data_IF_667897359388
#
_entry.id   IF_667897359388
#
_cell.length_a   1.000
_cell.length_b   1.000
_cell.length_c   1.000
_cell.angle_alpha   90.00
_cell.angle_beta   90.00
_cell.angle_gamma   90.00
#
_symmetry.space_group_name_H-M   'P 1'
#
loop_
_entity.id
_entity.type
_entity.pdbx_description
1 polymer ?
#
# COMPACT_ATOMS: atom_id res chain seq x y z
N UNK A 1 -0.73 -11.00 -5.68
CA UNK A 1 -1.78 -10.78 -6.59
C UNK A 1 -1.82 -12.17 -7.32
N UNK A 2 -2.96 -12.64 -7.60
CA UNK A 2 -3.08 -13.52 -9.14
C UNK A 2 -4.23 -13.11 -9.85
N UNK A 3 -3.67 -12.70 -11.22
CA UNK A 3 -5.08 -12.39 -12.42
C UNK A 3 -5.94 -11.17 -11.88
N UNK A 4 -5.11 -10.16 -11.46
CA UNK A 4 -5.42 -8.93 -10.90
C UNK A 4 -6.44 -8.77 -9.75
N UNK A 5 -6.31 -9.95 -9.36
CA UNK A 5 -7.55 -10.25 -7.61
C UNK A 5 -6.45 -10.45 -6.61
N UNK A 6 -6.62 -9.73 -5.43
CA UNK A 6 -6.14 -10.15 -4.21
C UNK A 6 -6.06 -11.48 -3.90
N UNK A 7 -5.12 -11.85 -3.30
CA UNK A 7 -5.16 -13.23 -2.91
C UNK A 7 -4.51 -13.58 -1.05
N UNK A 8 -4.43 -12.01 -0.47
CA UNK A 8 -3.96 -12.25 0.58
C UNK A 8 -5.32 -12.32 1.61
N UNK A 9 -5.28 -12.82 2.71
CA UNK A 9 -6.52 -13.00 3.97
C UNK A 9 -6.70 -12.38 4.42
N UNK A 10 -5.55 -11.76 4.57
CA UNK A 10 -5.63 -10.31 5.41
C UNK A 10 -4.47 -9.31 4.84
N UNK A 11 -5.02 -7.84 4.89
CA UNK A 11 -4.02 -6.60 4.81
C UNK A 11 -4.07 -5.94 5.76
N UNK A 12 -3.03 -5.02 6.65
CA UNK A 12 -2.95 -4.89 7.87
C UNK A 12 -3.87 -5.15 8.62
N UNK A 13 -4.62 -4.74 8.86
CA UNK A 13 -5.31 -5.29 10.11
C UNK A 13 -6.72 -5.88 9.30
N UNK A 14 -6.97 -6.11 8.50
CA UNK A 14 -8.66 -6.05 7.70
C UNK A 14 -8.57 -7.44 7.44
N UNK A 15 -9.41 -8.36 7.52
CA UNK A 15 -9.95 -9.58 6.71
C UNK A 15 -10.50 -9.01 5.28
N UNK A 16 -9.89 -9.84 4.21
CA UNK A 16 -9.79 -9.94 2.43
C UNK A 16 -11.15 -10.39 2.41
N UNK A 17 -12.00 -10.27 1.14
CA UNK A 17 -13.04 -10.79 1.11
C UNK A 17 -13.08 -10.42 -0.85
N UNK A 18 -13.46 -11.55 -1.65
CA UNK A 18 -13.46 -11.02 -2.95
C UNK A 18 -14.79 -11.10 -3.18
N UNK A 19 -15.43 -10.00 -3.54
CA UNK A 19 -17.08 -10.80 -3.81
C UNK A 19 -17.23 -9.56 -5.28
N UNK A 20 -17.28 -10.21 -6.11
CA UNK A 20 -16.74 -9.82 -7.31
C UNK A 20 -18.36 -9.42 -8.20
N UNK A 21 -18.54 -8.34 -8.17
CA UNK A 21 -19.86 -7.41 -8.53
C UNK A 21 -20.08 -7.97 -10.14
N UNK A 22 -21.19 -8.88 -10.84
CA UNK A 22 -20.96 -9.02 -12.22
C UNK A 22 -21.24 -8.33 -13.02
N UNK A 23 -21.34 -8.12 -14.11
CA UNK A 23 -22.21 -7.00 -15.15
C UNK A 23 -23.29 -6.60 -14.77
N UNK A 24 -23.62 -5.30 -15.02
CA UNK A 24 -24.84 -4.65 -14.85
C UNK A 24 -24.64 -3.18 -15.63
N UNK A 25 -25.56 -2.45 -14.75
CA UNK A 25 -25.85 -1.30 -15.28
C UNK A 25 -24.40 0.13 -14.89
N UNK A 26 -23.82 -0.56 -13.85
CA UNK A 26 -22.70 0.09 -13.20
C UNK A 26 -21.54 -0.57 -13.60
N UNK A 27 -21.32 -1.83 -14.18
CA UNK A 27 -20.13 -2.71 -14.12
C UNK A 27 -20.33 -2.91 -15.61
N UNK A 28 -19.62 -2.22 -16.89
CA UNK A 28 -19.20 -2.53 -18.05
C UNK A 28 -18.52 -3.76 -18.35
N UNK A 29 -18.04 -4.38 -17.90
CA UNK A 29 -17.12 -5.45 -18.20
C UNK A 29 -16.11 -5.13 -19.21
N UNK A 30 -15.26 -3.86 -19.84
CA UNK A 30 -14.27 -3.87 -20.38
C UNK A 30 -13.17 -3.87 -19.47
N UNK A 31 -12.41 -4.53 -20.38
CA UNK A 31 -11.03 -4.18 -19.63
C UNK A 31 -10.30 -3.14 -19.76
N UNK A 32 -8.95 -3.26 -19.01
CA UNK A 32 -8.50 -1.77 -18.71
C UNK A 32 -7.06 -2.31 -18.52
N UNK A 33 -5.75 -1.48 -18.89
CA UNK A 33 -4.69 -1.23 -18.48
C UNK A 33 -4.53 -0.16 -16.70
N UNK A 34 -4.17 -1.04 -16.06
CA UNK A 34 -3.94 0.15 -14.66
C UNK A 34 -2.61 1.27 -14.91
N UNK A 35 -2.67 2.29 -15.11
CA UNK A 35 -1.26 3.28 -14.81
C UNK A 35 -1.60 3.76 -13.78
N UNK A 36 -2.54 3.87 -12.59
CA UNK A 36 -3.12 4.43 -11.87
C UNK A 36 -3.55 4.06 -10.58
N UNK A 37 -3.72 4.66 -9.42
CA UNK A 37 -4.78 4.37 -8.51
C UNK A 37 -5.65 5.81 -7.92
N UNK A 38 -6.64 5.75 -7.66
CA UNK A 38 -7.36 7.02 -7.39
C UNK A 38 -7.93 6.54 -6.21
N UNK A 39 -7.71 7.56 -5.07
CA UNK A 39 -8.51 7.08 -3.56
C UNK A 39 -9.24 8.33 -3.74
N UNK A 40 -10.56 7.20 -2.91
CA UNK A 40 -11.46 8.60 -2.85
C UNK A 40 -12.34 7.81 -0.65
N UNK A 41 -13.18 8.96 -0.70
CA UNK A 41 -13.84 8.08 0.22
C UNK A 41 -15.42 8.12 0.75
N UNK A 42 -15.78 7.62 1.07
CA UNK A 42 -17.59 6.41 0.36
C UNK A 42 -18.09 8.20 0.48
N UNK A 43 -18.21 8.89 1.65
CA UNK A 43 -18.77 9.74 1.67
C UNK A 43 -20.30 9.66 2.86
N UNK A 44 -20.67 8.28 3.33
CA UNK A 44 -21.33 7.45 4.63
C UNK A 44 -20.41 7.15 5.24
N UNK A 45 -20.44 8.38 6.49
CA UNK A 45 -20.08 8.43 7.63
C UNK A 45 -20.71 6.82 8.30
N UNK A 46 -19.46 6.25 9.31
CA UNK A 46 -20.04 5.42 9.81
C UNK A 46 -20.82 3.79 9.22
N UNK A 47 -20.73 3.56 8.06
CA UNK A 47 -21.29 2.66 7.10
C UNK A 47 -19.88 1.98 7.06
N UNK A 48 -20.67 0.60 6.95
CA UNK A 48 -19.38 -0.43 6.70
C UNK A 48 -18.60 -0.58 5.29
N UNK A 49 -17.76 -1.70 5.73
CA UNK A 49 -17.06 -1.54 4.02
C UNK A 49 -18.04 -2.57 3.39
N UNK A 50 -18.80 -3.46 4.52
CA UNK A 50 -20.17 -4.32 3.77
C UNK A 50 -21.33 -3.42 3.28
N UNK A 51 -21.88 -2.63 4.63
CA UNK A 51 -22.35 -1.70 3.59
C UNK A 51 -22.35 -0.90 2.37
N UNK A 52 -21.14 -0.54 2.05
CA UNK A 52 -20.79 0.45 0.98
C UNK A 52 -20.35 -0.47 -0.34
N UNK A 53 -20.21 -2.06 0.05
CA UNK A 53 -19.79 -2.56 -0.99
C UNK A 53 -21.45 -3.12 -1.15
N UNK A 54 -22.22 -3.65 -0.05
CA UNK A 54 -23.66 -3.63 -0.78
C UNK A 54 -24.56 -2.83 -1.43
N UNK A 55 -24.42 -1.42 -1.37
CA UNK A 55 -24.88 -0.08 -2.15
C UNK A 55 -24.62 -0.24 -3.54
N UNK A 56 -23.37 -0.35 -3.38
CA UNK A 56 -22.78 -0.93 -4.91
C UNK A 56 -23.06 -1.70 -6.19
N UNK A 57 -23.53 -2.87 -5.53
CA UNK A 57 -24.41 -4.02 -5.98
C UNK A 57 -26.15 -3.25 -6.39
N UNK A 58 -26.15 -2.58 -5.08
CA UNK A 58 -27.76 -2.50 -5.45
C UNK A 58 -28.43 -0.96 -6.46
N UNK A 59 -27.11 -0.45 -6.74
CA UNK A 59 -26.88 0.55 -8.01
C UNK A 59 -26.55 0.05 -9.32
N UNK A 60 -25.93 -0.98 -9.37
CA UNK A 60 -25.66 -1.87 -10.30
C UNK A 60 -26.52 -2.79 -10.87
N UNK A 61 -28.13 -2.98 -9.87
CA UNK A 61 -28.91 -3.49 -10.59
C UNK A 61 -29.87 -2.46 -11.21
N UNK A 62 -30.01 -1.57 -10.31
CA UNK A 62 -31.24 -0.92 -9.97
C UNK A 62 -30.74 0.31 -11.01
N UNK A 63 -29.48 0.97 -11.57
CA UNK A 63 -28.97 1.86 -12.58
C UNK A 63 -29.45 3.40 -11.89
N UNK A 64 -29.51 3.40 -10.65
CA UNK A 64 -30.57 4.58 -10.11
C UNK A 64 -28.90 5.79 -9.98
N UNK A 65 -27.40 4.84 -9.88
CA UNK A 65 -26.51 5.77 -10.17
C UNK A 65 -25.65 5.11 -10.94
N UNK A 66 -25.19 5.65 -11.83
CA UNK A 66 -23.72 5.42 -12.51
C UNK A 66 -22.62 5.32 -11.72
N UNK A 67 -22.31 4.44 -10.69
CA UNK A 67 -21.27 4.72 -9.86
C UNK A 67 -20.33 2.99 -9.61
N UNK A 68 -18.85 2.81 -9.81
CA UNK A 68 -18.55 1.67 -9.58
C UNK A 68 -17.09 1.98 -8.53
N UNK A 69 -16.60 0.80 -7.98
CA UNK A 69 -14.88 0.81 -7.74
C UNK A 69 -14.71 -0.90 -7.60
N UNK A 70 -13.20 -0.12 -7.61
CA UNK A 70 -12.13 -1.99 -6.93
C UNK A 70 -12.46 -2.59 -5.95
N UNK A 71 -12.50 -1.53 -4.91
CA UNK A 71 -12.18 -2.29 -3.74
C UNK A 71 -12.69 -0.95 -2.67
N UNK A 72 -13.47 -1.40 -1.66
CA UNK A 72 -14.02 -0.63 -0.42
C UNK A 72 -12.79 -1.61 0.69
N UNK A 73 -12.39 -0.26 1.45
CA UNK A 73 -11.89 -0.28 2.36
C UNK A 73 -12.46 0.18 4.32
N UNK A 74 -12.66 -0.86 4.50
CA UNK A 74 -12.95 -0.74 6.06
C UNK A 74 -12.22 -0.85 7.39
N UNK A 75 -12.44 -0.27 8.53
CA UNK A 75 -11.12 -0.84 9.56
C UNK A 75 -11.28 -2.47 9.66
N UNK A 76 -12.13 -3.22 9.21
CA UNK A 76 -11.95 -4.51 9.87
C UNK A 76 -12.09 -5.45 8.73
N UNK A 77 -12.65 -4.51 7.34
CA UNK A 77 -12.83 -5.78 6.15
C UNK A 77 -12.49 -4.58 4.90
N UNK A 78 -11.67 -5.36 4.07
CA UNK A 78 -10.88 -5.03 2.05
C UNK A 78 -11.96 -5.92 1.59
N UNK A 79 -12.70 -5.09 0.58
CA UNK A 79 -13.76 -6.01 -0.22
C UNK A 79 -13.12 -5.52 -1.39
N UNK A 80 -12.67 -6.84 -2.31
CA UNK A 80 -12.70 -6.11 -3.69
C UNK A 80 -13.91 -6.97 -4.62
N UNK A 81 -14.54 -5.83 -5.12
CA UNK A 81 -15.69 -5.86 -5.94
C UNK A 81 -15.50 -6.22 -7.34
N UNK A 82 -14.12 -5.64 -8.03
CA UNK A 82 -14.29 -6.15 -9.52
C UNK A 82 -12.45 -6.39 -9.80
N UNK A 83 -12.06 -7.09 -10.71
CA UNK A 83 -10.88 -6.96 -11.07
C UNK A 83 -10.31 -5.55 -11.36
N UNK A 84 -8.46 -5.58 -11.04
CA UNK A 84 -8.05 -4.47 -11.70
C UNK A 84 -8.16 -4.03 -12.66
N UNK A 85 -7.95 -5.15 -13.76
CA UNK A 85 -8.41 -4.86 -14.97
C UNK A 85 -9.31 -4.49 -15.59
N UNK A 86 -10.26 -4.17 -15.51
CA UNK A 86 -11.47 -3.96 -15.63
C UNK A 86 -12.28 -2.21 -15.53
N UNK A 87 -12.97 -1.79 -16.25
CA UNK A 87 -13.20 -0.59 -16.28
C UNK A 87 -14.14 -0.49 -14.70
N UNK A 88 -14.40 0.70 -13.83
CA UNK A 88 -15.32 0.99 -13.03
C UNK A 88 -15.39 2.43 -13.24
N UNK A 89 -16.72 2.87 -12.73
CA UNK A 89 -16.90 4.29 -12.84
C UNK A 89 -16.72 4.68 -11.74
N UNK A 90 -15.61 5.32 -11.35
CA UNK A 90 -15.36 6.24 -9.82
C UNK A 90 -14.78 7.23 -10.46
N UNK A 91 -14.01 8.18 -11.53
CA UNK A 91 -13.62 9.18 -10.99
C UNK A 91 -14.44 10.56 -12.07
N UNK A 92 -15.44 10.14 -12.24
CA UNK A 92 -15.89 11.23 -13.25
C UNK A 92 -15.44 11.62 -14.61
N UNK A 93 -14.34 11.27 -14.58
CA UNK A 93 -13.48 11.63 -15.98
C UNK A 93 -13.35 10.44 -16.82
N UNK A 94 -12.87 10.06 -17.87
CA UNK A 94 -13.31 9.28 -19.22
C UNK A 94 -12.09 8.56 -18.62
N UNK A 95 -10.62 9.69 -18.61
CA UNK A 95 -9.36 8.72 -18.68
C UNK A 95 -9.19 8.02 -17.53
N UNK A 96 -9.97 8.87 -16.52
CA UNK A 96 -9.70 8.34 -14.45
C UNK A 96 -10.34 6.76 -14.68
N UNK A 97 -11.59 6.65 -15.29
CA UNK A 97 -12.45 5.58 -15.35
C UNK A 97 -11.51 4.30 -16.41
N UNK A 98 -11.01 4.84 -16.93
CA UNK A 98 -10.02 3.58 -17.80
C UNK A 98 -8.72 3.21 -17.79
N UNK A 99 -7.82 4.09 -17.28
CA UNK A 99 -6.65 3.78 -16.37
C UNK A 99 -6.52 3.48 -14.76
N UNK A 100 -7.42 3.79 -14.36
CA UNK A 100 -7.15 3.74 -12.71
C UNK A 100 -8.07 3.12 -12.11
N UNK A 101 -7.50 2.08 -10.49
CA UNK A 101 -7.86 1.85 -9.79
C UNK A 101 -8.45 2.13 -9.21
N UNK A 102 -9.79 2.22 -8.77
CA UNK A 102 -10.48 2.90 -7.69
C UNK A 102 -10.65 2.57 -6.20
N UNK A 103 -10.20 3.12 -4.92
CA UNK A 103 -10.03 2.42 -3.73
C UNK A 103 -11.25 3.49 -2.45
N UNK A 104 -12.12 2.88 -2.17
CA UNK A 104 -13.41 4.06 -1.56
C UNK A 104 -12.94 3.69 0.04
N UNK A 105 -12.05 4.78 0.79
CA UNK A 105 -12.12 4.13 2.11
C UNK A 105 -13.22 4.92 2.62
N UNK A 106 -13.60 4.31 3.59
CA UNK A 106 -14.73 4.45 4.64
C UNK A 106 -14.13 5.28 5.44
N UNK A 107 -15.74 5.79 6.09
CA UNK A 107 -15.60 7.02 7.13
C UNK A 107 -16.12 6.74 8.15
N UNK A 108 -15.67 7.27 9.28
CA UNK A 108 -15.75 7.01 10.42
C UNK A 108 -15.59 7.73 11.71
N UNK A 109 -16.65 8.42 12.07
CA UNK A 109 -16.55 9.52 13.61
C UNK A 109 -15.82 8.97 14.64
N UNK A 110 -15.61 7.69 14.89
CA UNK A 110 -14.44 7.08 15.76
C UNK A 110 -13.41 6.74 15.01
N UNK A 111 -12.14 7.75 15.48
CA UNK A 111 -11.25 8.11 15.08
C UNK A 111 -10.15 6.89 15.15
N UNK A 112 -9.95 6.05 15.72
CA UNK A 112 -9.34 4.37 15.93
C UNK A 112 -9.68 3.75 14.76
N UNK A 113 -10.97 3.79 15.00
CA UNK A 113 -11.24 3.24 13.38
C UNK A 113 -11.11 3.80 12.19
N UNK A 114 -11.09 5.35 12.49
CA UNK A 114 -10.41 6.06 10.99
C UNK A 114 -9.42 5.47 10.61
N UNK A 115 -8.26 5.52 11.33
CA UNK A 115 -6.89 5.79 11.59
C UNK A 115 -6.24 3.66 11.06
N UNK A 116 -7.22 3.11 11.71
CA UNK A 116 -7.17 1.49 11.12
C UNK A 116 -7.68 1.09 9.71
N UNK A 117 -8.77 2.59 9.18
CA UNK A 117 -9.70 2.30 8.03
C UNK A 117 -8.20 2.64 6.79
N UNK A 118 -7.60 4.04 7.38
CA UNK A 118 -6.09 4.46 6.25
C UNK A 118 -5.24 4.03 6.29
N UNK A 119 -4.79 2.50 7.98
CA UNK A 119 -3.96 2.14 7.74
C UNK A 119 -3.61 0.54 6.47
N UNK A 120 -5.02 -0.02 6.73
CA UNK A 120 -5.61 -0.81 5.71
C UNK A 120 -5.19 -0.26 4.31
N UNK A 121 -5.78 0.89 3.90
CA UNK A 121 -5.74 1.10 2.65
C UNK A 121 -4.26 1.51 2.08
N UNK A 122 -3.80 2.34 2.98
CA UNK A 122 -1.75 2.26 3.11
C UNK A 122 -1.26 0.90 2.55
N UNK A 123 -1.82 0.44 3.28
CA UNK A 123 -0.67 -1.38 2.67
C UNK A 123 -1.58 -1.96 1.61
N UNK A 124 -2.82 -1.57 1.48
CA UNK A 124 -3.15 -1.91 -0.14
C UNK A 124 -2.81 -1.84 -1.06
N UNK A 125 -2.86 -0.36 -1.04
CA UNK A 125 -1.89 0.58 -2.03
C UNK A 125 -0.45 0.20 -1.91
N UNK A 126 0.45 -0.24 -0.86
CA UNK A 126 1.62 -0.94 -1.27
C UNK A 126 1.53 -2.18 -2.22
N UNK A 127 1.01 -2.64 -1.69
CA UNK A 127 0.52 -4.58 -2.48
C UNK A 127 0.69 -3.60 -3.93
N UNK A 128 -0.53 -3.15 -4.47
CA UNK A 128 -0.55 -2.41 -5.61
C UNK A 128 0.77 -1.86 -6.48
N UNK A 129 0.81 -0.76 -5.78
CA UNK A 129 2.39 -0.04 -6.10
C UNK A 129 3.49 -0.89 -6.38
N UNK A 130 3.41 -1.94 -5.47
CA UNK A 130 4.45 -3.22 -5.87
C UNK A 130 3.90 -3.70 -7.06
N UNK A 131 2.80 -4.63 -6.95
CA UNK A 131 2.44 -5.48 -8.13
C UNK A 131 2.33 -4.57 -9.47
N UNK A 132 2.10 -3.95 -9.75
CA UNK A 132 1.97 -2.60 -11.40
C UNK A 132 3.39 -1.62 -11.55
N UNK A 133 4.38 -1.94 -10.30
CA UNK A 133 5.29 -0.91 -10.55
C UNK A 133 4.87 0.64 -10.49
N UNK A 134 4.06 1.12 -9.94
CA UNK A 134 3.48 2.39 -9.97
C UNK A 134 4.38 3.28 -8.40
N UNK A 135 4.57 4.26 -8.87
CA UNK A 135 5.41 5.18 -7.95
C UNK A 135 4.25 6.23 -7.81
N UNK A 136 4.60 7.10 -6.66
CA UNK A 136 4.13 7.90 -5.88
C UNK A 136 3.11 9.31 -6.65
N UNK A 137 3.63 9.13 -8.22
CA UNK A 137 2.80 10.34 -8.86
C UNK A 137 1.73 9.53 -9.92
N UNK A 138 1.81 8.53 -9.26
CA UNK A 138 0.38 7.48 -10.54
C UNK A 138 -0.76 7.04 -9.52
N UNK A 139 -0.35 8.02 -7.71
CA UNK A 139 -1.31 7.96 -6.72
C UNK A 139 -2.56 9.55 -6.66
N UNK A 140 -3.27 8.96 -7.47
CA UNK A 140 -4.44 10.09 -7.23
C UNK A 140 -5.31 10.03 -6.45
N UNK A 141 -6.07 11.54 -6.39
CA UNK A 141 -7.20 11.93 -5.46
C UNK A 141 -8.34 11.60 -6.76
N UNK A 142 -9.13 11.46 -6.24
CA UNK A 142 -11.15 12.08 -6.94
C UNK A 142 -10.40 13.42 -7.62
N UNK A 143 -10.56 14.45 -6.66
CA UNK A 143 -9.74 15.63 -7.05
C UNK A 143 -9.05 16.17 -8.00
N UNK A 144 -7.99 15.29 -8.35
CA UNK A 144 -7.15 15.28 -9.59
C UNK A 144 -7.47 15.34 -10.88
N UNK A 145 -8.75 14.41 -10.86
CA UNK A 145 -9.51 14.62 -12.25
C UNK A 145 -10.54 15.45 -12.72
N UNK A 146 -11.59 15.67 -11.08
CA UNK A 146 -12.88 16.69 -11.53
C UNK A 146 -12.86 18.00 -11.02
N UNK A 147 -11.83 18.05 -9.89
CA UNK A 147 -11.83 19.15 -8.76
C UNK A 147 -13.38 18.72 -7.85
N UNK A 148 -13.73 17.58 -8.01
CA UNK A 148 -14.06 16.89 -6.57
C UNK A 148 -13.32 16.91 -5.17
N UNK A 149 -14.34 17.61 -4.54
CA UNK A 149 -13.64 18.04 -2.92
C UNK A 149 -13.98 16.32 -2.13
N UNK A 150 -13.23 15.48 -3.05
CA UNK A 150 -12.74 13.85 -2.69
C UNK A 150 -10.83 13.37 -2.97
N UNK A 151 -10.49 12.66 -1.84
CA UNK A 151 -10.60 12.40 -0.37
C UNK A 151 -10.90 13.04 0.34
N UNK A 152 -12.34 13.61 1.00
CA UNK A 152 -12.89 15.07 1.27
C UNK A 152 -11.84 15.12 2.95
N UNK A 153 -12.41 14.14 3.54
CA UNK A 153 -11.23 14.03 5.30
C UNK A 153 -9.55 14.29 4.92
N UNK A 154 -8.97 13.44 4.18
CA UNK A 154 -7.54 13.85 3.93
C UNK A 154 -7.50 15.32 3.40
N UNK A 155 -8.36 15.83 2.59
CA UNK A 155 -7.96 17.08 1.60
C UNK A 155 -8.05 17.91 3.25
N UNK A 156 -8.68 17.91 3.89
CA UNK A 156 -9.96 18.98 5.26
C UNK A 156 -8.37 18.42 6.73
N UNK A 157 -7.68 17.55 6.16
CA UNK A 157 -6.82 16.94 7.26
C UNK A 157 -7.72 16.58 8.79
N UNK A 158 -8.80 16.11 8.33
CA UNK A 158 -9.60 15.60 9.90
C UNK A 158 -8.53 14.54 10.57
N UNK A 159 -9.04 14.81 11.77
CA UNK A 159 -8.61 13.88 12.70
C UNK A 159 -6.46 13.96 12.79
N UNK A 160 -6.20 15.04 12.29
CA UNK A 160 -4.83 15.00 11.46
C UNK A 160 -4.07 14.32 10.65
N UNK A 161 -4.80 13.96 10.10
CA UNK A 161 -4.33 13.15 8.73
C UNK A 161 -4.52 13.46 7.40
N UNK A 162 -3.54 14.49 6.94
CA UNK A 162 -3.62 14.90 5.41
C UNK A 162 -3.36 14.16 4.32
N UNK A 163 -3.30 14.50 3.11
CA UNK A 163 -3.24 13.67 2.16
C UNK A 163 -2.02 13.70 1.71
N UNK A 164 -1.05 14.86 2.30
CA UNK A 164 0.51 14.55 2.36
C UNK A 164 1.26 13.70 3.66
N UNK A 165 0.41 13.42 4.40
CA UNK A 165 0.92 12.64 5.42
C UNK A 165 0.30 11.23 4.70
N UNK A 166 -0.70 10.89 3.92
CA UNK A 166 -1.27 9.48 3.62
C UNK A 166 -0.30 8.98 2.68
N UNK A 167 0.22 10.37 1.70
CA UNK A 167 1.04 9.99 0.26
C UNK A 167 2.74 9.81 1.63
N UNK A 168 2.97 10.50 2.42
CA UNK A 168 4.42 9.94 3.13
C UNK A 168 4.39 8.94 3.62
N UNK A 169 3.50 7.97 4.19
CA UNK A 169 3.14 6.52 4.48
C UNK A 169 3.40 5.73 3.30
N UNK A 170 3.12 6.18 2.19
CA UNK A 170 3.23 5.02 0.92
C UNK A 170 4.42 5.42 0.42
N UNK A 171 5.49 6.30 0.84
CA UNK A 171 6.93 6.18 0.31
C UNK A 171 7.60 4.91 1.13
N UNK A 172 7.85 4.06 0.15
CA UNK A 172 8.79 3.04 0.51
C UNK A 172 10.05 3.41 0.94
N UNK A 173 10.18 3.53 2.22
CA UNK A 173 11.37 4.05 2.93
C UNK A 173 12.60 3.38 1.91
N UNK A 174 13.16 3.48 0.72
CA UNK A 174 14.32 2.86 0.30
C UNK A 174 15.17 2.22 0.61
N UNK A 175 15.00 1.25 1.64
CA UNK A 175 15.90 0.47 2.24
C UNK A 175 17.21 0.64 0.72
N UNK A 176 18.15 1.48 0.79
CA UNK A 176 18.69 1.34 -0.13
C UNK A 176 19.18 -0.16 -0.99
N UNK A 177 19.32 0.03 -1.79
CA UNK A 177 19.24 -2.00 -2.46
C UNK A 177 20.33 -1.58 -3.06
N UNK A 178 21.12 -0.76 -3.01
CA UNK A 178 22.85 0.23 -3.39
C UNK A 178 23.58 -1.15 -2.86
N UNK A 179 23.78 -2.45 -3.25
CA UNK A 179 24.82 -2.96 -2.74
C UNK A 179 26.12 -1.72 -2.64
N UNK A 180 27.04 -2.00 -1.79
CA UNK A 180 27.42 -1.49 -1.57
C UNK A 180 28.96 -2.56 -0.59
N UNK A 181 30.14 -2.00 -0.40
CA UNK A 181 31.28 -3.12 -0.08
C UNK A 181 32.18 -2.31 1.17
N UNK A 182 31.78 -2.84 2.14
CA UNK A 182 32.06 -2.75 3.51
C UNK A 182 33.81 -3.49 3.62
N UNK A 183 34.59 -2.42 4.72
CA UNK A 183 35.85 -3.28 5.20
C UNK A 183 35.59 -3.51 6.64
N UNK A 184 35.77 -4.34 7.36
CA UNK A 184 35.64 -4.91 8.71
C UNK A 184 36.82 -3.83 9.03
N UNK A 185 36.94 -2.95 10.06
CA UNK A 185 37.85 -2.18 10.68
C UNK A 185 38.50 -2.45 12.57
N UNK A 186 37.34 -3.52 12.83
CA UNK A 186 38.20 -3.88 14.41
C UNK A 186 38.10 -5.36 14.38
N UNK A 187 38.68 -6.41 14.91
CA UNK A 187 39.01 -7.29 15.23
C UNK A 187 38.49 -8.35 14.91
N UNK A 188 37.23 -8.01 15.39
CA UNK A 188 35.82 -9.01 15.04
C UNK A 188 34.65 -8.55 15.38
N UNK A 189 33.62 -8.77 14.31
CA UNK A 189 32.12 -7.97 14.46
C UNK A 189 31.44 -9.55 14.51
N UNK A 190 30.11 -9.39 15.30
CA UNK A 190 29.03 -10.54 15.05
C UNK A 190 28.28 -10.22 13.93
N UNK A 191 27.96 -11.16 13.72
CA UNK A 191 26.99 -11.49 12.71
C UNK A 191 25.65 -11.92 13.23
N UNK A 192 24.60 -11.46 13.25
CA UNK A 192 23.38 -11.22 13.82
C UNK A 192 22.07 -11.91 12.87
N UNK A 193 21.13 -12.84 13.61
CA UNK A 193 20.33 -13.59 12.83
C UNK A 193 19.17 -12.54 11.79
N UNK A 194 19.03 -11.52 12.64
CA UNK A 194 18.05 -10.33 12.31
C UNK A 194 18.71 -9.10 12.39
N UNK A 195 17.89 -8.15 11.91
CA UNK A 195 18.34 -6.90 12.34
C UNK A 195 18.00 -5.76 13.55
N UNK A 196 18.70 -6.18 14.26
CA UNK A 196 18.73 -6.25 15.61
C UNK A 196 19.83 -6.74 16.88
N UNK A 197 19.87 -5.41 17.52
CA UNK A 197 21.05 -5.10 18.77
C UNK A 197 20.73 -6.63 19.44
N UNK A 198 19.74 -7.05 19.82
CA UNK A 198 19.34 -8.16 20.79
C UNK A 198 18.88 -9.23 19.94
N UNK A 199 19.29 -9.30 18.47
CA UNK A 199 18.98 -10.69 18.07
C UNK A 199 20.29 -12.05 18.12
N UNK A 200 19.70 -12.99 18.28
CA UNK A 200 21.17 -13.66 18.52
C UNK A 200 22.50 -13.57 17.46
N UNK A 201 23.44 -13.65 17.83
CA UNK A 201 24.48 -14.32 17.34
C UNK A 201 24.84 -15.63 16.60
N UNK A 202 25.46 -15.47 15.50
CA UNK A 202 25.12 -16.27 14.50
C UNK A 202 25.95 -16.89 13.52
N UNK A 203 27.30 -16.18 14.19
CA UNK A 203 28.54 -16.14 13.70
C UNK A 203 29.68 -14.72 13.80
N UNK A 204 30.56 -14.55 13.24
CA UNK A 204 31.48 -13.31 13.21
C UNK A 204 32.61 -13.46 11.86
N UNK A 205 32.59 -12.03 12.11
CA UNK A 205 33.84 -11.46 10.56
C UNK A 205 34.65 -11.33 10.97
N UNK A 206 35.87 -10.71 10.80
CA UNK A 206 37.13 -10.34 11.32
C UNK A 206 37.89 -9.28 10.18
N UNK A 207 38.40 -8.86 10.99
CA UNK A 207 39.30 -7.42 10.41
C UNK A 207 40.22 -7.76 9.15
N UNK A 208 39.81 -6.82 8.51
CA UNK A 208 40.46 -6.88 7.06
C UNK A 208 39.34 -7.39 5.62
N UNK A 209 38.38 -8.12 6.24
CA UNK A 209 37.59 -9.14 5.26
C UNK A 209 36.62 -7.52 4.51
N UNK A 210 35.87 -8.03 3.83
CA UNK A 210 35.12 -6.91 2.43
C UNK A 210 33.78 -7.44 2.38
N UNK A 211 32.65 -7.06 2.81
CA UNK A 211 31.30 -8.02 2.76
C UNK A 211 31.02 -6.86 1.50
N UNK A 212 30.36 -7.65 0.94
CA UNK A 212 28.79 -6.88 0.36
C UNK A 212 27.88 -6.34 1.04
N UNK A 213 27.21 -5.30 1.47
CA UNK A 213 25.83 -4.75 1.77
C UNK A 213 25.15 -4.98 1.15
N UNK A 214 23.66 -5.68 1.17
CA UNK A 214 22.28 -5.45 0.57
C UNK A 214 21.34 -4.79 0.69
N UNK A 215 21.23 -4.58 2.47
CA UNK A 215 20.23 -3.89 2.58
C UNK A 215 20.90 -3.37 4.28
N UNK A 216 20.01 -2.17 4.43
CA UNK A 216 20.47 -1.58 5.50
C UNK A 216 19.77 -1.56 6.81
N UNK A 217 19.22 -1.68 7.59
CA UNK A 217 18.11 -1.37 8.75
C UNK A 217 18.70 -1.33 10.32
N UNK A 218 17.79 -0.54 10.87
CA UNK A 218 18.13 -0.33 12.13
C UNK A 218 19.72 -0.49 12.79
N UNK A 219 21.13 0.19 11.78
CA UNK A 219 22.18 0.59 12.30
C UNK A 219 23.02 -0.88 11.55
N UNK A 220 22.18 -1.95 11.45
CA UNK A 220 22.78 -2.93 10.73
C UNK A 220 22.90 -2.92 9.15
N UNK A 221 24.05 -3.72 8.43
CA UNK A 221 23.83 -3.86 7.03
C UNK A 221 23.66 -5.50 6.52
N UNK A 222 22.81 -5.70 6.08
CA UNK A 222 22.71 -7.49 5.56
C UNK A 222 23.60 -7.89 4.78
N UNK A 223 24.33 -9.09 5.16
CA UNK A 223 25.45 -9.76 4.52
C UNK A 223 24.86 -10.51 2.59
N UNK A 224 25.06 -10.01 1.69
CA UNK A 224 24.75 -10.69 0.47
C UNK A 224 24.69 -11.99 0.60
N UNK A 225 25.95 -12.61 1.37
CA UNK A 225 26.16 -14.35 1.50
C UNK A 225 24.65 -14.78 2.28
N UNK A 226 23.57 -14.18 2.54
CA UNK A 226 22.59 -14.51 3.23
C UNK A 226 23.02 -14.71 5.04
N UNK A 227 24.19 -14.74 5.72
CA UNK A 227 24.84 -15.23 6.53
C UNK A 227 24.12 -14.20 7.61
N UNK A 228 23.62 -13.01 7.61
CA UNK A 228 22.94 -12.50 8.60
C UNK A 228 23.73 -11.09 8.55
N UNK A 229 23.18 -10.27 9.52
CA UNK A 229 23.42 -8.57 9.83
C UNK A 229 25.00 -8.52 10.72
N UNK A 230 25.34 -7.08 10.26
CA UNK A 230 26.51 -7.07 10.75
C UNK A 230 26.11 -5.22 11.00
N UNK A 231 26.69 -4.89 12.30
CA UNK A 231 26.77 -3.51 12.63
C UNK A 231 27.34 -2.80 11.94
N UNK A 232 26.41 -1.22 11.25
CA UNK A 232 27.44 -0.49 10.35
C UNK A 232 27.64 0.65 10.89
N UNK A 233 27.79 0.74 12.37
CA UNK A 233 29.12 1.80 13.35
C UNK A 233 30.04 1.92 12.40
N UNK A 234 30.40 3.51 12.42
CA UNK A 234 32.02 3.52 12.19
C UNK A 234 32.90 2.56 12.38
N UNK A 235 32.93 2.70 13.87
CA UNK A 235 33.88 2.42 14.37
C UNK A 235 34.40 0.50 14.45
N UNK A 236 33.22 0.28 13.30
CA UNK A 236 33.36 -1.69 12.99
C UNK A 236 33.78 -1.52 11.72
N UNK A 237 32.80 -1.00 10.73
CA UNK A 237 32.99 -1.08 9.11
C UNK A 237 33.78 0.50 8.55
N UNK A 238 33.86 0.09 7.31
CA UNK A 238 34.80 1.36 6.65
C UNK A 238 34.25 1.04 5.06
N UNK A 239 32.93 1.96 4.47
CA UNK A 239 32.52 1.86 3.56
C UNK A 239 33.64 2.15 2.38
N UNK A 240 33.83 1.14 1.25
CA UNK A 240 34.58 0.96 0.48
C UNK A 240 34.52 1.04 -1.20
#
# INVERSE_FOLDING_TARGET
MLNHRLTESKIGSATVIIDIVPKGKCIPNTRINPTSITIHQTGNVDASAKNNHNYMKNINKSGERIASWHVTVGYDYIIQAQSFNYKTYHAGHAVGNNSSIGIEICMYSDKDKQKKAYDNAIALVKILMSYYKFNLNQIKRHYDWTKKHCPAWLIDCKYGYSWNWFKKQLEVKTVSSERFLVKIICDELNIRKEASFDSKVVGTVKKNEVYTIVETKNGLGKLLSGAGWISMGSKYVKKV
#
